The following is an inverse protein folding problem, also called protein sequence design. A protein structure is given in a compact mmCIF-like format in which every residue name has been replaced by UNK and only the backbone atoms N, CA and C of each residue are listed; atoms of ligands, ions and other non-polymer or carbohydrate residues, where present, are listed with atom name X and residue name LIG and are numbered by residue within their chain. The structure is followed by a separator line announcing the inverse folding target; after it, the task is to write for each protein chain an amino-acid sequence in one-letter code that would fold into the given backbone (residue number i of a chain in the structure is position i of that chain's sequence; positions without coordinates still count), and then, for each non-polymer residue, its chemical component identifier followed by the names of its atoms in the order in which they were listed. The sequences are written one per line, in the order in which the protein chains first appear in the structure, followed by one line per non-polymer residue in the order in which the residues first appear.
data_IF_961828932831
#
_entry.id   IF_961828932831
#
_cell.length_a   1.000
_cell.length_b   1.000
_cell.length_c   1.000
_cell.angle_alpha   90.00
_cell.angle_beta   90.00
_cell.angle_gamma   90.00
#
_symmetry.space_group_name_H-M   'P 1'
#
loop_
_entity.id
_entity.type
_entity.pdbx_description
1 polymer ?
#
# COMPACT_ATOMS: atom_id res chain seq x y z
N UNK A 1 52.40 -21.86 64.84
CA UNK A 1 51.24 -21.54 63.97
C UNK A 1 50.61 -20.90 62.41
N UNK A 2 51.02 -21.24 61.78
CA UNK A 2 50.93 -20.51 60.28
C UNK A 2 49.90 -20.39 60.23
N UNK A 3 49.66 -19.38 59.79
CA UNK A 3 47.71 -18.85 59.41
C UNK A 3 48.23 -19.33 57.97
N UNK A 4 46.67 -20.12 57.34
CA UNK A 4 46.36 -20.21 56.05
C UNK A 4 45.10 -19.62 55.60
N UNK A 5 45.38 -18.28 54.66
CA UNK A 5 44.41 -17.51 54.11
C UNK A 5 43.89 -18.20 53.17
N UNK A 6 42.48 -18.65 52.95
CA UNK A 6 41.94 -19.51 51.82
C UNK A 6 41.21 -17.94 51.12
N UNK A 7 41.35 -17.97 49.85
CA UNK A 7 41.11 -16.94 48.95
C UNK A 7 40.80 -17.97 47.89
N UNK A 8 39.78 -17.29 46.81
CA UNK A 8 39.21 -17.63 45.66
C UNK A 8 38.28 -19.01 45.30
N UNK A 9 37.43 -18.73 44.93
CA UNK A 9 36.64 -17.89 43.92
C UNK A 9 35.57 -18.06 43.97
N UNK A 10 34.52 -16.67 43.47
CA UNK A 10 33.39 -16.52 43.13
C UNK A 10 33.32 -17.24 42.15
N UNK A 11 32.16 -17.64 41.63
CA UNK A 11 31.80 -18.47 40.54
C UNK A 11 30.94 -17.22 39.80
N UNK A 12 31.57 -16.68 38.60
CA UNK A 12 30.67 -15.37 38.22
C UNK A 12 30.02 -16.28 36.82
N UNK A 13 28.64 -16.07 37.07
CA UNK A 13 26.97 -16.83 36.39
C UNK A 13 27.66 -15.87 35.38
N UNK A 14 27.62 -15.86 34.17
CA UNK A 14 27.60 -15.69 32.71
C UNK A 14 25.73 -15.61 32.55
N UNK A 15 25.67 -14.60 32.84
CA UNK A 15 23.99 -14.12 32.13
C UNK A 15 23.93 -14.07 31.15
N UNK A 16 23.74 -15.07 30.17
CA UNK A 16 23.76 -14.79 28.81
C UNK A 16 22.37 -14.27 28.94
N UNK A 17 22.04 -12.53 28.67
CA UNK A 17 20.94 -11.89 27.99
C UNK A 17 20.77 -12.28 26.33
N UNK A 18 19.57 -12.70 26.11
CA UNK A 18 19.39 -13.12 24.87
C UNK A 18 19.57 -11.68 24.02
N UNK A 19 20.44 -11.77 22.44
CA UNK A 19 20.59 -10.30 22.10
C UNK A 19 19.47 -10.07 20.97
N UNK A 20 18.74 -9.25 21.75
CA UNK A 20 17.21 -9.14 20.97
C UNK A 20 18.02 -8.52 19.31
N UNK A 21 17.83 -9.49 18.87
CA UNK A 21 18.01 -8.75 17.21
C UNK A 21 16.88 -7.87 16.54
N UNK A 22 16.90 -6.61 17.24
CA UNK A 22 16.49 -5.66 16.15
C UNK A 22 16.29 -6.25 14.25
N UNK A 23 15.45 -6.80 14.11
CA UNK A 23 15.03 -6.85 12.63
C UNK A 23 14.82 -5.52 12.19
N UNK A 24 15.72 -4.65 11.36
CA UNK A 24 15.31 -3.30 10.98
C UNK A 24 14.68 -4.06 10.11
N UNK A 25 13.31 -4.09 9.91
CA UNK A 25 12.47 -4.03 8.39
C UNK A 25 12.59 -3.34 7.39
N UNK A 26 13.19 -3.01 6.92
CA UNK A 26 13.49 -2.05 5.46
C UNK A 26 12.28 -1.54 5.11
N UNK A 27 11.72 -0.18 5.75
CA UNK A 27 10.42 0.44 5.37
C UNK A 27 11.29 1.30 3.97
N UNK A 28 9.67 1.68 3.96
CA UNK A 28 9.85 2.29 1.47
C UNK A 28 8.81 3.39 2.15
N UNK A 29 8.37 3.81 0.92
CA UNK A 29 7.18 5.29 0.56
C UNK A 29 6.74 4.87 -0.82
N UNK A 30 5.32 4.98 -0.59
CA UNK A 30 4.66 4.50 -2.01
C UNK A 30 3.95 5.77 -1.78
N UNK A 31 3.56 6.38 -3.49
CA UNK A 31 2.78 7.99 -3.50
C UNK A 31 2.19 6.96 -4.59
N UNK A 32 0.29 7.90 -5.02
CA UNK A 32 -0.03 7.79 -5.86
C UNK A 32 -0.14 8.74 -6.42
N UNK A 33 0.55 8.92 -8.04
CA UNK A 33 1.24 9.90 -8.41
C UNK A 33 0.16 10.08 -9.84
N UNK A 34 -0.84 9.73 -10.00
CA UNK A 34 -1.94 10.05 -10.47
C UNK A 34 -3.28 9.22 -10.32
N UNK A 35 -4.27 9.71 -10.48
CA UNK A 35 -5.96 9.31 -11.09
C UNK A 35 -6.59 9.83 -12.32
N UNK A 36 -6.54 8.67 -13.61
CA UNK A 36 -6.61 8.92 -14.63
C UNK A 36 -8.44 8.95 -15.03
N UNK A 37 -9.08 9.40 -15.86
CA UNK A 37 -10.27 8.74 -16.21
C UNK A 37 -10.03 8.57 -17.56
N UNK A 38 -10.78 6.93 -17.88
CA UNK A 38 -10.69 6.46 -18.60
C UNK A 38 -12.14 5.49 -19.61
N UNK A 39 -11.96 4.53 -20.57
CA UNK A 39 -13.20 4.24 -20.77
C UNK A 39 -13.26 3.17 -20.46
N UNK A 40 -14.85 2.98 -19.62
CA UNK A 40 -15.40 1.86 -18.63
C UNK A 40 -14.60 1.88 -17.61
N UNK A 41 -13.59 3.13 -16.91
CA UNK A 41 -13.19 2.83 -15.52
C UNK A 41 -12.64 3.80 -15.14
N UNK A 42 -11.80 4.20 -14.25
CA UNK A 42 -10.52 4.64 -13.51
C UNK A 42 -9.39 3.88 -13.64
N UNK A 43 -8.40 4.65 -13.93
CA UNK A 43 -7.25 4.13 -14.29
C UNK A 43 -5.96 5.13 -12.91
N UNK A 44 -5.35 4.29 -12.13
CA UNK A 44 -4.61 5.03 -10.74
C UNK A 44 -3.44 4.06 -10.60
N UNK A 45 -2.56 5.13 -10.86
CA UNK A 45 -1.45 5.19 -10.90
C UNK A 45 -0.48 5.11 -9.42
N UNK A 46 0.33 4.14 -9.19
CA UNK A 46 1.10 4.00 -7.33
C UNK A 46 2.79 3.84 -7.84
N UNK A 47 3.42 4.36 -7.17
CA UNK A 47 4.34 4.46 -7.14
C UNK A 47 5.78 4.36 -6.59
N UNK A 48 6.29 3.25 -6.18
CA UNK A 48 7.59 2.81 -5.13
C UNK A 48 8.33 4.34 -5.66
N UNK A 49 8.06 5.23 -4.36
CA UNK A 49 9.44 6.45 -4.22
C UNK A 49 10.37 6.22 -3.18
N UNK A 50 10.42 5.49 -2.39
CA UNK A 50 11.53 5.41 -1.66
C UNK A 50 12.53 4.00 -1.85
N UNK A 51 13.41 4.27 -1.40
CA UNK A 51 14.56 3.08 -1.69
C UNK A 51 14.72 1.65 -1.68
N UNK A 52 13.70 1.55 -1.35
CA UNK A 52 13.57 -0.03 -0.66
C UNK A 52 12.26 -0.39 -1.31
N UNK A 53 12.19 -1.65 -1.84
CA UNK A 53 11.01 -2.26 -2.04
C UNK A 53 9.76 -2.63 -0.89
N UNK A 54 9.24 -2.05 -1.77
CA UNK A 54 7.57 -2.55 -1.23
C UNK A 54 7.20 -4.10 -1.48
N UNK A 55 6.49 -4.39 -0.26
CA UNK A 55 6.03 -5.97 -0.44
C UNK A 55 4.24 -6.15 0.13
N UNK A 56 4.30 -6.60 -0.31
CA UNK A 56 2.39 -6.78 -0.03
C UNK A 56 1.69 -6.19 -0.05
N UNK A 57 1.85 -4.96 -1.79
CA UNK A 57 1.43 -4.14 -1.83
C UNK A 57 -0.49 -4.45 -2.39
N UNK A 58 -0.80 -3.27 -1.99
CA UNK A 58 -2.65 -3.13 -2.09
C UNK A 58 -3.22 -2.02 -2.76
N UNK A 59 -3.78 -2.12 -3.07
CA UNK A 59 -4.83 -0.53 -4.03
C UNK A 59 -6.10 -0.60 -3.86
N UNK A 60 -7.01 -0.61 -3.22
CA UNK A 60 -8.39 0.18 -3.18
C UNK A 60 -9.16 1.28 -3.92
N UNK A 61 -10.05 0.69 -4.89
CA UNK A 61 -10.49 2.33 -5.58
C UNK A 61 -11.56 2.32 -5.09
N UNK A 62 -12.28 3.32 -5.20
CA UNK A 62 -13.89 3.26 -5.06
C UNK A 62 -14.31 4.48 -6.07
N UNK A 63 -15.83 3.97 -7.15
CA UNK A 63 -15.55 4.97 -7.44
C UNK A 63 -17.69 5.51 -7.70
N UNK A 64 -17.78 6.45 -6.81
CA UNK A 64 -19.79 5.94 -6.24
C UNK A 64 -20.29 7.62 -7.00
N UNK A 65 -20.99 8.23 -7.33
CA UNK A 65 -22.29 8.82 -7.69
C UNK A 65 -22.64 8.95 -9.07
N UNK A 66 -23.00 9.41 -10.47
CA UNK A 66 -24.03 9.34 -11.18
C UNK A 66 -25.06 9.94 -11.03
N UNK A 67 -26.23 10.26 -12.26
CA UNK A 67 -27.28 10.29 -12.12
C UNK A 67 -28.01 9.20 -11.23
N UNK A 68 -28.96 9.68 -10.05
CA UNK A 68 -29.87 8.90 -9.00
C UNK A 68 -28.35 8.09 -8.51
N UNK A 69 -27.54 8.19 -8.43
CA UNK A 69 -26.46 7.50 -7.97
C UNK A 69 -25.97 6.04 -8.43
N UNK A 70 -26.47 6.00 -9.85
CA UNK A 70 -26.32 4.77 -10.08
C UNK A 70 -24.98 4.14 -10.33
N UNK A 71 -23.35 4.97 -9.93
CA UNK A 71 -22.47 4.51 -10.12
C UNK A 71 -21.87 4.18 -8.64
N UNK A 72 -21.53 2.68 -8.42
CA UNK A 72 -20.79 2.29 -7.46
C UNK A 72 -19.90 1.33 -7.39
N UNK A 73 -18.66 1.72 -7.97
CA UNK A 73 -17.60 0.62 -7.96
C UNK A 73 -16.72 0.63 -7.12
N UNK A 74 -16.56 -0.66 -6.39
CA UNK A 74 -15.16 -0.99 -5.50
C UNK A 74 -14.37 -2.03 -6.41
N UNK A 75 -12.99 -1.66 -6.59
CA UNK A 75 -12.15 -2.39 -7.03
C UNK A 75 -11.14 -2.14 -6.14
N UNK A 76 -10.18 -3.69 -5.59
CA UNK A 76 -9.84 -3.96 -4.58
C UNK A 76 -8.76 -5.32 -5.25
N UNK A 77 -7.03 -5.01 -5.15
CA UNK A 77 -6.27 -5.08 -5.66
C UNK A 77 -5.25 -5.76 -4.42
N UNK A 78 -5.24 -6.73 -4.44
CA UNK A 78 -4.51 -6.91 -2.83
C UNK A 78 -3.65 -8.57 -3.50
N UNK A 79 -2.78 -8.62 -2.70
CA UNK A 79 -1.15 -9.48 -3.09
C UNK A 79 -1.98 -11.22 -4.21
N UNK A 80 -0.84 -11.81 -4.67
CA UNK A 80 -1.10 -12.86 -5.30
C UNK A 80 -1.70 -12.88 -6.54
N UNK A 81 -1.90 -12.43 -7.61
CA UNK A 81 -1.95 -12.86 -8.95
C UNK A 81 -1.63 -11.73 -9.84
N UNK A 82 -2.79 -10.68 -9.84
CA UNK A 82 -2.97 -9.71 -10.69
C UNK A 82 -2.15 -8.45 -10.15
N UNK A 83 -2.38 -8.27 -8.53
CA UNK A 83 -1.67 -7.16 -8.32
C UNK A 83 0.05 -6.81 -7.63
N UNK A 84 0.33 -8.23 -8.48
CA UNK A 84 1.70 -8.22 -7.83
C UNK A 84 1.57 -8.30 -5.99
N UNK A 85 3.17 -9.00 -5.72
CA UNK A 85 3.34 -8.65 -4.14
C UNK A 85 4.52 -7.98 -4.09
N UNK A 86 5.08 -7.21 -4.98
CA UNK A 86 5.97 -6.37 -4.94
C UNK A 86 6.23 -5.50 -5.48
N UNK A 87 7.00 -3.88 -5.34
CA UNK A 87 7.07 -2.76 -6.13
C UNK A 87 8.24 -2.14 -5.94
N UNK A 88 9.81 -2.67 -7.10
CA UNK A 88 10.86 -2.05 -6.76
C UNK A 88 10.86 -0.78 -6.72
N UNK A 89 12.10 0.00 -6.39
CA UNK A 89 12.20 1.41 -6.15
C UNK A 89 12.25 1.94 -7.53
N UNK A 90 10.98 3.48 -7.48
CA UNK A 90 10.98 3.95 -8.83
C UNK A 90 10.02 3.46 -9.92
N UNK A 91 9.79 2.09 -9.81
CA UNK A 91 8.65 1.49 -10.50
C UNK A 91 7.23 2.19 -10.17
N UNK A 92 6.26 2.10 -11.69
CA UNK A 92 4.82 2.74 -11.16
C UNK A 92 4.14 1.10 -11.50
N UNK A 93 3.30 1.17 -10.60
CA UNK A 93 2.22 0.15 -10.90
C UNK A 93 0.61 0.76 -11.06
N UNK A 94 0.26 0.33 -12.31
CA UNK A 94 -1.34 1.52 -12.92
C UNK A 94 -2.05 -0.08 -12.32
N UNK A 95 -3.37 0.43 -12.00
CA UNK A 95 -4.83 -0.61 -11.35
C UNK A 95 -5.82 0.42 -12.20
N UNK A 96 -6.48 -0.92 -12.85
CA UNK A 96 -7.83 -0.03 -13.32
C UNK A 96 -8.74 -0.65 -13.03
N UNK A 97 -10.32 -0.21 -12.32
CA UNK A 97 -11.58 -0.40 -11.71
C UNK A 97 -12.42 -1.01 -12.93
N UNK A 98 -11.82 -1.13 -14.48
CA UNK A 98 -12.53 -2.02 -14.69
C UNK A 98 -12.83 -3.76 -14.73
N UNK A 99 -11.54 -3.57 -14.13
CA UNK A 99 -11.27 -4.80 -13.82
C UNK A 99 -12.85 -4.96 -12.58
N UNK A 100 -13.04 -5.03 -11.81
CA UNK A 100 -14.17 -4.86 -11.12
C UNK A 100 -15.52 -4.92 -11.66
N UNK A 101 -15.42 -4.08 -12.70
CA UNK A 101 -16.89 -4.11 -13.80
C UNK A 101 -17.07 -2.87 -14.51
N UNK A 102 -17.77 -2.47 -15.77
CA UNK A 102 -17.30 -1.48 -16.17
C UNK A 102 -18.23 -0.38 -15.87
N UNK A 103 -17.64 1.14 -15.43
CA UNK A 103 -18.04 1.85 -15.26
C UNK A 103 -19.36 2.58 -16.79
N UNK A 104 -20.48 2.32 -15.88
CA UNK A 104 -21.51 3.72 -17.63
C UNK A 104 -22.20 3.75 -16.83
N UNK A 105 -22.73 5.64 -16.60
CA UNK A 105 -23.69 6.34 -16.43
C UNK A 105 -23.32 7.56 -16.54
N UNK A 106 -24.28 8.54 -16.31
CA UNK A 106 -23.82 9.83 -16.34
C UNK A 106 -23.77 10.92 -15.02
N UNK A 107 -23.41 11.56 -14.56
CA UNK A 107 -23.24 12.79 -13.84
C UNK A 107 -22.19 12.69 -12.87
N UNK A 108 -21.76 13.48 -12.03
CA UNK A 108 -20.34 13.91 -11.40
C UNK A 108 -20.31 12.64 -10.35
N UNK A 109 -18.81 12.55 -10.28
CA UNK A 109 -18.42 10.84 -9.64
C UNK A 109 -17.18 11.15 -8.42
N UNK A 110 -17.20 11.04 -7.65
CA UNK A 110 -16.14 11.17 -6.63
C UNK A 110 -15.31 9.50 -6.35
N UNK A 111 -14.48 10.23 -6.79
CA UNK A 111 -13.38 8.83 -6.87
C UNK A 111 -12.41 8.58 -5.67
N UNK A 112 -12.22 7.76 -5.04
CA UNK A 112 -11.57 7.69 -3.37
C UNK A 112 -10.83 6.17 -3.69
N UNK A 113 -8.98 6.61 -3.52
CA UNK A 113 -8.28 5.52 -3.55
C UNK A 113 -7.22 5.50 -2.79
N UNK A 114 -7.10 4.54 -2.44
CA UNK A 114 -5.92 3.89 -1.11
C UNK A 114 -5.25 3.15 -1.51
N UNK A 115 -3.93 3.57 -1.38
CA UNK A 115 -2.77 2.49 -1.73
C UNK A 115 -1.71 2.22 -0.53
N UNK A 116 -1.31 1.07 -0.48
CA UNK A 116 -0.22 0.74 0.53
C UNK A 116 0.74 -0.21 0.61
N UNK A 117 1.16 -0.39 1.07
CA UNK A 117 2.48 -2.12 1.75
C UNK A 117 2.77 -2.34 2.74
N UNK A 118 2.77 -3.39 3.30
CA UNK A 118 3.22 -4.02 4.60
C UNK A 118 4.77 -3.46 5.09
N UNK A 119 5.24 -3.11 4.24
CA UNK A 119 6.56 -2.41 5.17
C UNK A 119 6.81 -0.79 4.41
N UNK A 120 5.77 -0.26 3.84
CA UNK A 120 5.00 1.43 3.90
C UNK A 120 4.00 2.14 4.25
N UNK A 121 3.79 3.20 4.83
CA UNK A 121 2.45 3.42 5.35
C UNK A 121 1.36 3.83 4.25
N UNK A 122 0.39 3.59 4.81
CA UNK A 122 -0.86 3.81 3.37
C UNK A 122 -1.52 5.20 3.57
N UNK A 123 -1.58 5.26 2.04
CA UNK A 123 -1.70 6.81 1.63
C UNK A 123 -3.09 6.46 1.06
N UNK A 124 -3.87 8.34 0.99
CA UNK A 124 -5.18 8.13 0.35
C UNK A 124 -5.27 9.23 -0.52
N UNK A 125 -5.88 9.41 -2.13
CA UNK A 125 -6.54 10.05 -2.64
C UNK A 125 -7.63 10.20 -3.07
N UNK A 126 -7.98 11.97 -3.29
CA UNK A 126 -9.78 11.56 -3.30
C UNK A 126 -9.41 12.92 -4.37
N UNK A 127 -10.38 12.43 -5.35
CA UNK A 127 -10.54 13.32 -6.90
C UNK A 127 -12.04 13.18 -6.97
N UNK A 128 -12.63 14.19 -7.89
CA UNK A 128 -13.87 14.25 -8.51
C UNK A 128 -13.64 14.22 -10.02
N UNK A 129 -14.33 13.98 -10.87
CA UNK A 129 -15.34 13.85 -12.33
C UNK A 129 -16.76 13.65 -12.37
N UNK A 130 -16.74 13.16 -13.96
CA UNK A 130 -17.94 13.25 -14.61
C UNK A 130 -17.81 12.13 -15.54
N UNK A 131 -18.98 11.65 -15.43
CA UNK A 131 -19.18 10.17 -16.17
C UNK A 131 -20.15 10.50 -17.20
N UNK A 132 -19.71 10.47 -18.27
CA UNK A 132 -20.90 10.41 -19.80
C UNK A 132 -21.14 8.91 -20.72
N UNK A 133 -21.90 8.02 -20.13
CA UNK A 133 -21.94 7.09 -20.79
C UNK A 133 -20.78 5.70 -20.13
N UNK A 134 -19.82 5.59 -20.99
CA UNK A 134 -18.67 4.50 -20.59
C UNK A 134 -17.59 5.71 -20.30
N UNK A 135 -17.46 6.76 -20.52
CA UNK A 135 -16.36 7.92 -20.82
C UNK A 135 -16.30 8.29 -19.01
N UNK A 136 -15.28 8.61 -18.30
CA UNK A 136 -14.50 9.40 -17.77
C UNK A 136 -13.80 10.12 -17.46
N UNK A 137 -14.42 11.46 -16.80
CA UNK A 137 -13.00 12.70 -16.73
C UNK A 137 -13.22 12.77 -15.73
N UNK A 138 -11.82 13.25 -14.99
CA UNK A 138 -11.60 13.56 -13.79
C UNK A 138 -10.80 14.64 -13.90
N UNK A 139 -11.22 15.57 -12.60
CA UNK A 139 -10.09 17.05 -12.35
C UNK A 139 -9.35 17.10 -11.64
#
# INVERSE_FOLDING_TARGET
MKKTIVILGILTGLLLLPSISSQTTETTTIDIIGINGGVGGVIVDVKNTGENIATDIWVITTVTGGMFNSININHECTGCSACGSTLDPGLVKSENTLEAGVLFGIGPIEISTSAGASNADAISMEKTGFAIGPFVIIQ
#
